data_IF_256268993278
#
_entry.id   IF_256268993278
#
_cell.length_a   1.000
_cell.length_b   1.000
_cell.length_c   1.000
_cell.angle_alpha   90.00
_cell.angle_beta   90.00
_cell.angle_gamma   90.00
#
_symmetry.space_group_name_H-M   'P 1'
#
loop_
_entity.id
_entity.type
_entity.pdbx_description
1 polymer ?
#
# COMPACT_ATOMS: atom_id res chain seq x y z
N UNK A 1 -6.06 7.82 33.65
CA UNK A 1 -5.51 7.56 32.36
C UNK A 1 -6.23 8.78 31.75
N UNK A 2 -5.81 9.84 30.40
CA UNK A 2 -6.26 10.59 29.56
C UNK A 2 -7.24 9.98 28.95
N UNK A 3 -8.34 10.53 28.34
CA UNK A 3 -9.62 9.19 27.83
C UNK A 3 -8.58 9.44 26.13
N UNK A 4 -7.98 10.77 25.57
CA UNK A 4 -7.22 11.22 24.54
C UNK A 4 -6.00 10.91 24.54
N UNK A 5 -5.52 10.01 22.75
CA UNK A 5 -4.12 10.04 22.51
C UNK A 5 -3.74 10.71 21.14
N UNK A 6 -2.12 11.02 21.29
CA UNK A 6 -2.08 11.86 20.56
C UNK A 6 -1.97 11.08 18.86
N UNK A 7 -2.44 11.69 17.97
CA UNK A 7 -2.58 11.42 16.71
C UNK A 7 -1.80 12.28 15.21
N UNK A 8 -1.34 11.52 14.11
CA UNK A 8 -1.15 12.41 13.53
C UNK A 8 -1.55 12.53 11.65
N UNK A 9 -1.98 13.01 11.02
CA UNK A 9 -2.74 13.16 9.92
C UNK A 9 -1.38 13.25 9.12
N UNK A 10 -1.51 12.52 8.20
CA UNK A 10 -0.17 12.11 6.82
C UNK A 10 -0.82 11.76 5.62
N UNK A 11 0.30 12.21 4.62
CA UNK A 11 -0.17 11.51 3.60
C UNK A 11 0.91 10.69 3.06
N UNK A 12 0.99 9.30 2.42
CA UNK A 12 1.65 8.07 2.31
C UNK A 12 1.25 8.43 0.33
N UNK A 13 1.68 9.06 -0.30
CA UNK A 13 1.59 8.78 -1.67
C UNK A 13 0.15 8.81 -1.83
N UNK A 14 -0.32 9.91 -1.89
CA UNK A 14 -1.95 9.75 -1.71
C UNK A 14 -2.85 9.31 -0.81
N UNK A 15 -2.33 8.44 -0.21
CA UNK A 15 -3.23 8.04 0.93
C UNK A 15 -3.33 8.78 2.01
N UNK A 16 -4.62 8.78 2.64
CA UNK A 16 -4.52 9.75 3.72
C UNK A 16 -4.79 8.83 4.75
N UNK A 17 -3.66 9.23 5.41
CA UNK A 17 -3.63 8.24 7.24
C UNK A 17 -3.48 8.70 8.62
N UNK A 18 -4.04 8.19 9.27
CA UNK A 18 -3.92 8.58 10.86
C UNK A 18 -3.16 7.97 11.66
N UNK A 19 -1.93 8.04 12.06
CA UNK A 19 -1.14 7.46 13.07
C UNK A 19 -1.18 8.05 14.22
N UNK A 20 -1.50 6.62 15.05
CA UNK A 20 -2.39 7.20 16.42
C UNK A 20 -1.31 6.11 17.03
N UNK A 21 -0.54 6.94 18.12
CA UNK A 21 -0.38 6.25 19.38
C UNK A 21 -1.08 5.46 20.41
N UNK A 22 -0.97 4.12 20.02
CA UNK A 22 -1.68 3.45 21.68
C UNK A 22 -0.39 3.06 22.65
N UNK A 23 0.66 3.26 22.10
CA UNK A 23 1.80 2.51 23.06
C UNK A 23 1.41 3.15 24.91
N UNK A 24 1.41 1.81 26.16
CA UNK A 24 1.19 2.26 27.18
C UNK A 24 -0.21 1.58 27.31
N UNK A 25 -0.99 1.29 26.62
CA UNK A 25 -2.39 1.07 27.17
C UNK A 25 -2.90 0.05 26.19
N UNK A 26 -4.18 -0.30 27.19
CA UNK A 26 -4.98 -1.86 27.28
C UNK A 26 -5.66 -1.98 26.32
N UNK A 27 -6.25 -0.66 25.91
CA UNK A 27 -7.29 0.11 24.99
C UNK A 27 -6.94 -0.04 23.55
N UNK A 28 -8.02 0.14 22.54
CA UNK A 28 -7.72 0.66 20.98
C UNK A 28 -8.53 0.95 20.23
N UNK A 29 -8.30 1.53 19.05
CA UNK A 29 -9.41 2.15 18.41
C UNK A 29 -10.14 1.44 17.87
N UNK A 30 -11.20 1.94 18.44
CA UNK A 30 -12.58 1.06 17.99
C UNK A 30 -13.07 1.00 16.60
N UNK A 31 -14.03 0.47 15.69
CA UNK A 31 -14.40 0.52 14.40
C UNK A 31 -15.05 1.39 14.50
N UNK A 32 -16.40 1.66 15.50
CA UNK A 32 -16.89 2.78 15.69
C UNK A 32 -16.26 4.15 15.61
N UNK A 33 -15.31 4.26 16.56
CA UNK A 33 -14.58 5.39 16.36
C UNK A 33 -13.77 5.86 15.28
N UNK A 34 -13.43 4.71 14.21
CA UNK A 34 -13.07 4.83 13.27
C UNK A 34 -13.66 5.33 11.76
N UNK A 35 -14.93 4.54 11.69
CA UNK A 35 -16.10 5.29 11.67
C UNK A 35 -16.36 6.59 11.94
N UNK A 36 -16.78 7.42 13.09
CA UNK A 36 -16.57 8.89 13.50
C UNK A 36 -15.85 9.47 12.88
N UNK A 37 -14.24 8.80 13.17
CA UNK A 37 -13.62 10.23 12.24
C UNK A 37 -13.61 9.89 10.93
N UNK A 38 -13.81 9.02 9.92
CA UNK A 38 -13.98 9.05 8.56
C UNK A 38 -14.86 9.57 8.18
N UNK A 39 -16.06 10.35 8.87
CA UNK A 39 -17.20 11.18 8.78
C UNK A 39 -17.02 12.22 8.89
N UNK A 40 -15.88 12.67 9.21
CA UNK A 40 -15.32 14.13 9.35
C UNK A 40 -14.71 14.68 8.07
N UNK A 41 -14.77 15.53 7.36
CA UNK A 41 -13.82 15.71 6.37
C UNK A 41 -12.57 16.22 6.65
N UNK A 42 -12.41 16.37 8.00
CA UNK A 42 -11.01 17.05 8.50
C UNK A 42 -10.09 15.79 8.81
N UNK A 43 -10.67 15.20 9.34
CA UNK A 43 -10.38 13.63 9.80
C UNK A 43 -10.19 12.35 8.64
N UNK A 44 -10.91 12.50 7.84
CA UNK A 44 -10.94 11.75 6.81
C UNK A 44 -9.96 11.26 6.79
N UNK A 45 -10.26 9.76 6.19
CA UNK A 45 -8.57 8.68 5.87
C UNK A 45 -9.28 7.48 5.06
N UNK A 46 -7.78 7.10 4.88
CA UNK A 46 -8.23 5.38 3.94
C UNK A 46 -7.60 4.81 4.81
N UNK A 47 -6.51 4.86 6.00
CA UNK A 47 -6.07 3.80 7.12
C UNK A 47 -5.89 4.77 8.30
N UNK A 48 -6.01 3.68 9.71
CA UNK A 48 -5.51 4.11 10.69
C UNK A 48 -3.90 3.11 10.90
N UNK A 49 -3.21 3.79 11.08
CA UNK A 49 -2.09 3.28 12.05
C UNK A 49 -2.05 3.37 13.09
N UNK A 50 -2.35 2.36 13.89
CA UNK A 50 -2.07 2.48 15.34
C UNK A 50 -1.24 1.80 16.10
N UNK A 51 0.20 2.50 16.64
CA UNK A 51 1.18 2.04 17.34
C UNK A 51 0.94 1.27 18.55
N UNK A 52 0.87 0.17 18.85
CA UNK A 52 0.80 -0.26 20.30
C UNK A 52 2.26 -1.26 20.59
N UNK A 53 2.36 -1.36 21.95
CA UNK A 53 3.73 -1.68 22.58
C UNK A 53 4.44 -3.35 21.62
N UNK A 54 5.45 -3.66 21.57
CA UNK A 54 5.93 -4.98 20.75
C UNK A 54 5.18 -6.08 21.31
N UNK A 55 5.14 -6.63 20.57
CA UNK A 55 4.17 -8.36 20.93
C UNK A 55 4.87 -9.25 20.74
N UNK A 56 5.84 -8.96 19.76
CA UNK A 56 6.91 -10.10 19.45
C UNK A 56 8.34 -9.44 19.48
N UNK A 57 9.27 -10.87 20.59
CA UNK A 57 10.61 -10.03 20.94
C UNK A 57 11.16 -9.62 19.51
N UNK A 58 12.31 -8.38 19.30
CA UNK A 58 12.97 -7.33 18.42
C UNK A 58 12.23 -6.46 17.80
N UNK A 59 10.61 -6.59 17.51
CA UNK A 59 9.92 -5.38 17.08
C UNK A 59 9.76 -4.44 18.11
N UNK A 60 10.34 -3.23 17.31
CA UNK A 60 9.84 -1.81 18.01
C UNK A 60 8.35 -1.43 18.59
N UNK A 61 7.22 -2.00 17.40
CA UNK A 61 6.37 -2.24 18.12
C UNK A 61 5.36 -3.15 17.07
N UNK A 62 3.55 -2.94 17.71
CA UNK A 62 2.39 -3.80 16.44
C UNK A 62 1.88 -2.73 16.62
N UNK A 63 1.95 -2.93 15.08
CA UNK A 63 1.00 -1.97 14.17
C UNK A 63 -0.50 -2.55 13.97
N UNK A 64 -1.86 -1.78 14.57
CA UNK A 64 -2.75 -2.59 14.28
C UNK A 64 -3.50 -1.35 13.10
N UNK A 65 -4.08 -1.93 12.02
CA UNK A 65 -4.21 -0.98 11.21
C UNK A 65 -6.06 -1.34 10.71
N UNK A 66 -6.51 -0.20 10.92
CA UNK A 66 -8.40 -0.29 10.42
C UNK A 66 -8.49 0.72 9.00
N UNK A 67 -9.10 0.00 8.10
CA UNK A 67 -9.87 0.65 7.32
C UNK A 67 -10.68 2.02 7.72
N UNK A 68 -11.37 2.80 6.11
CA UNK A 68 -12.45 3.62 6.89
C UNK A 68 -13.73 3.19 7.26
N UNK A 69 -13.97 1.91 7.12
CA UNK A 69 -15.31 1.64 7.48
C UNK A 69 -15.13 0.89 8.57
N UNK A 70 -13.81 0.67 9.40
CA UNK A 70 -13.77 0.19 10.88
C UNK A 70 -13.24 -1.54 10.53
N UNK A 71 -13.39 -1.67 9.47
CA UNK A 71 -12.66 -3.17 9.14
C UNK A 71 -11.05 -3.29 9.34
N UNK A 72 -10.22 -4.73 9.45
CA UNK A 72 -9.24 -5.09 9.91
C UNK A 72 -8.61 -4.96 8.20
N UNK A 73 -7.56 -4.34 8.32
CA UNK A 73 -6.81 -4.51 7.15
C UNK A 73 -4.96 -5.14 7.96
N UNK A 74 -4.29 -6.05 6.83
CA UNK A 74 -3.39 -7.05 7.08
C UNK A 74 -2.31 -6.16 7.45
N UNK A 75 -1.94 -5.14 6.15
CA UNK A 75 -0.52 -4.53 6.00
C UNK A 75 -1.10 -3.48 4.81
N UNK A 76 -0.38 -2.46 5.08
CA UNK A 76 -0.31 -1.10 4.55
C UNK A 76 0.83 -0.24 4.60
N UNK A 77 1.78 -0.83 3.28
CA UNK A 77 2.86 -0.54 2.71
C UNK A 77 3.13 1.25 2.87
N UNK A 78 1.82 2.12 2.34
CA UNK A 78 1.82 3.83 2.41
C UNK A 78 1.96 3.90 3.62
N UNK A 79 1.35 3.46 4.38
CA UNK A 79 0.71 3.64 5.90
C UNK A 79 2.49 3.15 6.70
N UNK A 80 2.92 2.22 6.39
CA UNK A 80 4.54 2.16 7.11
C UNK A 80 5.36 3.14 6.98
N UNK A 81 5.60 3.81 5.85
CA UNK A 81 5.95 4.96 6.25
C UNK A 81 5.55 6.04 6.93
N UNK A 82 4.82 6.54 6.48
CA UNK A 82 4.36 7.27 7.73
C UNK A 82 3.92 6.75 9.52
N UNK A 83 4.16 5.45 9.36
CA UNK A 83 4.49 5.54 11.58
C UNK A 83 6.07 5.72 11.07
N UNK A 84 7.20 5.17 10.09
CA UNK A 84 8.57 5.10 10.61
C UNK A 84 8.77 6.83 10.51
N UNK A 85 8.43 7.62 9.31
CA UNK A 85 8.43 9.13 9.65
C UNK A 85 7.79 9.89 11.09
N UNK A 86 7.29 9.26 11.85
CA UNK A 86 6.39 9.92 12.41
C UNK A 86 7.32 9.45 14.27
N UNK A 87 7.81 8.05 14.03
CA UNK A 87 9.12 7.40 14.94
C UNK A 87 10.42 7.80 14.82
N UNK A 88 10.69 8.38 13.51
CA UNK A 88 12.16 8.86 13.53
C UNK A 88 11.75 9.96 14.12
N UNK A 89 11.09 11.11 13.69
CA UNK A 89 10.76 12.10 14.42
C UNK A 89 11.03 12.41 16.05
N UNK A 90 10.30 11.68 16.29
CA UNK A 90 10.34 11.16 18.11
C UNK A 90 11.58 10.72 18.69
N UNK A 91 12.26 9.52 17.88
CA UNK A 91 13.18 8.63 18.59
C UNK A 91 14.73 9.14 17.96
N UNK A 92 14.84 10.03 16.58
CA UNK A 92 16.11 10.00 15.91
C UNK A 92 16.63 8.84 15.50
N UNK A 93 16.01 7.84 15.36
CA UNK A 93 16.19 6.17 15.20
C UNK A 93 15.62 6.30 13.23
N UNK A 94 16.39 5.74 12.72
CA UNK A 94 16.31 5.52 11.46
C UNK A 94 16.02 4.02 10.65
N UNK A 95 16.07 2.92 11.76
CA UNK A 95 15.57 1.86 11.53
C UNK A 95 14.77 1.16 12.37
N UNK A 96 13.44 0.32 11.63
CA UNK A 96 12.39 -0.15 12.75
C UNK A 96 11.99 -1.19 12.37
N UNK A 97 11.50 -2.23 13.10
CA UNK A 97 10.72 -3.59 12.90
C UNK A 97 9.31 -3.70 13.32
N UNK A 98 8.65 -3.93 12.65
CA UNK A 98 7.56 -4.01 13.61
C UNK A 98 6.59 -4.91 13.15
N UNK A 99 5.88 -5.09 13.82
CA UNK A 99 4.61 -6.54 13.54
C UNK A 99 3.78 -6.28 13.02
N UNK A 100 2.93 -6.76 12.21
CA UNK A 100 1.36 -6.60 11.56
C UNK A 100 0.67 -8.09 12.10
N UNK A 101 -0.12 -7.92 11.21
CA UNK A 101 -1.22 -9.28 11.10
C UNK A 101 -0.81 -10.58 9.89
N UNK A 102 -0.05 -9.56 9.46
CA UNK A 102 0.60 -10.01 7.79
C UNK A 102 2.14 -10.69 8.41
N UNK A 103 2.45 -10.33 9.24
CA UNK A 103 3.84 -10.81 9.81
C UNK A 103 5.05 -9.35 10.25
N UNK A 104 6.27 -9.87 9.64
CA UNK A 104 7.42 -8.65 10.38
C UNK A 104 7.55 -7.80 9.02
N UNK A 105 7.69 -6.51 9.83
CA UNK A 105 8.36 -5.53 8.70
C UNK A 105 9.46 -4.82 9.02
N UNK A 106 10.29 -4.74 7.78
CA UNK A 106 11.06 -3.95 8.45
C UNK A 106 11.30 -2.65 7.18
N UNK A 107 11.58 -1.88 8.15
CA UNK A 107 11.55 -0.19 7.41
C UNK A 107 12.58 0.92 8.15
N UNK A 108 13.19 1.67 6.81
CA UNK A 108 14.46 2.34 7.04
C UNK A 108 14.27 3.59 6.63
N UNK A 109 14.53 4.74 6.78
CA UNK A 109 14.11 6.24 6.96
C UNK A 109 15.53 6.64 6.21
N UNK A 110 16.20 6.89 5.07
CA UNK A 110 17.05 7.29 4.76
C UNK A 110 17.16 9.45 4.60
N UNK A 111 18.47 9.66 4.31
CA UNK A 111 19.14 11.00 4.94
C UNK A 111 18.11 11.76 4.11
N UNK A 112 17.44 11.56 2.59
CA UNK A 112 16.77 12.44 1.60
C UNK A 112 15.63 12.55 2.12
N UNK A 113 14.81 11.94 3.51
CA UNK A 113 13.75 11.67 3.95
C UNK A 113 12.87 10.98 3.57
N UNK A 114 13.26 9.95 2.25
CA UNK A 114 12.48 8.96 1.86
C UNK A 114 12.59 7.79 2.54
N UNK A 115 11.54 6.55 1.98
CA UNK A 115 11.44 5.81 3.37
C UNK A 115 11.49 4.21 2.67
N UNK A 116 11.83 3.20 3.46
CA UNK A 116 12.38 2.04 2.72
C UNK A 116 11.46 1.66 3.52
N UNK A 117 10.69 0.24 2.57
CA UNK A 117 9.94 -0.85 3.36
C UNK A 117 10.34 -1.55 2.75
N UNK A 118 10.75 -3.32 3.64
CA UNK A 118 10.32 -4.82 3.00
C UNK A 118 9.19 -5.25 2.60
N UNK A 119 8.72 -5.24 1.76
CA UNK A 119 7.44 -5.77 1.19
C UNK A 119 7.37 -7.42 1.55
N UNK A 120 8.43 -8.09 1.49
CA UNK A 120 8.82 -9.49 1.45
C UNK A 120 9.02 -10.45 0.58
N UNK A 121 8.83 -11.39 -0.08
CA UNK A 121 8.58 -11.91 -1.07
C UNK A 121 7.70 -12.02 -2.19
N UNK A 122 7.54 -11.84 -3.29
CA UNK A 122 6.86 -12.07 -4.35
C UNK A 122 6.67 -13.67 -4.31
N UNK A 123 4.61 -14.05 -4.48
CA UNK A 123 4.74 -15.28 -4.97
C UNK A 123 3.71 -15.84 -6.01
N UNK A 124 4.69 -16.48 -6.96
CA UNK A 124 4.10 -16.87 -8.07
C UNK A 124 3.55 -18.23 -8.61
N UNK A 125 3.25 -19.22 -7.44
CA UNK A 125 2.76 -20.50 -7.17
C UNK A 125 0.90 -20.21 -7.63
N UNK A 126 0.77 -20.31 -8.22
CA UNK A 126 -1.11 -20.82 -8.93
C UNK A 126 -1.57 -20.49 -7.76
N UNK A 127 -1.77 -21.76 -6.92
CA UNK A 127 -2.53 -21.43 -5.74
C UNK A 127 -2.03 -20.90 -4.21
N UNK A 128 -1.36 -20.14 -4.54
CA UNK A 128 -0.77 -19.01 -3.49
C UNK A 128 -1.01 -17.74 -4.12
N UNK A 129 -1.48 -17.99 -5.38
CA UNK A 129 -1.69 -16.07 -5.88
C UNK A 129 -3.82 -15.96 -5.42
N UNK A 130 -4.29 -17.44 -5.33
CA UNK A 130 -4.90 -18.09 -5.43
C UNK A 130 -6.03 -18.43 -6.90
N UNK A 131 -5.61 -18.46 -7.92
CA UNK A 131 -6.25 -18.79 -9.28
C UNK A 131 -6.94 -20.21 -9.08
N UNK A 132 -7.83 -19.85 -10.48
CA UNK A 132 -8.67 -21.37 -10.28
C UNK A 132 -8.48 -22.18 -10.97
N UNK A 133 -7.26 -22.25 -11.56
CA UNK A 133 -6.86 -23.56 -11.91
C UNK A 133 -5.66 -23.07 -12.24
N UNK A 134 -4.47 -24.58 -12.65
CA UNK A 134 -3.24 -24.66 -12.35
C UNK A 134 -2.48 -24.20 -13.75
N UNK A 135 -1.53 -23.14 -13.55
CA UNK A 135 -0.55 -22.81 -14.69
C UNK A 135 1.03 -23.03 -13.95
N UNK A 136 1.74 -23.20 -14.88
CA UNK A 136 3.29 -23.78 -14.99
C UNK A 136 4.13 -22.30 -14.83
N UNK A 137 3.23 -21.44 -15.73
CA UNK A 137 3.70 -19.93 -15.71
C UNK A 137 3.05 -18.66 -15.46
N UNK A 138 3.13 -17.97 -14.45
CA UNK A 138 2.25 -17.00 -14.12
C UNK A 138 2.10 -15.42 -14.67
N UNK A 139 3.45 -15.86 -15.54
CA UNK A 139 3.87 -14.05 -16.13
C UNK A 139 3.00 -13.81 -16.84
N UNK A 140 2.31 -15.24 -17.70
CA UNK A 140 1.22 -14.82 -19.00
C UNK A 140 -0.13 -15.74 -18.78
N UNK A 141 -0.44 -15.24 -17.60
CA UNK A 141 -2.32 -16.31 -17.48
C UNK A 141 -3.12 -16.10 -19.18
N UNK A 142 -3.90 -17.53 -19.18
CA UNK A 142 -5.37 -16.97 -20.51
C UNK A 142 -6.22 -16.17 -19.58
N UNK A 143 -6.22 -14.89 -19.60
CA UNK A 143 -7.48 -14.20 -19.99
C UNK A 143 -7.58 -13.14 -20.52
N UNK A 144 -8.84 -12.49 -21.31
CA UNK A 144 -8.66 -11.34 -21.64
C UNK A 144 -10.19 -10.76 -21.30
N UNK A 145 -10.29 -9.74 -21.57
CA UNK A 145 -11.31 -8.67 -21.35
C UNK A 145 -11.65 -7.83 -23.08
N UNK A 146 -13.00 -8.14 -23.75
CA UNK A 146 -12.97 -7.58 -25.18
C UNK A 146 -13.63 -8.55 -26.08
N UNK A 147 -13.57 -7.99 -27.11
CA UNK A 147 -13.89 -8.87 -28.75
C UNK A 147 -12.71 -10.03 -28.44
N UNK A 148 -13.23 -10.86 -28.75
CA UNK A 148 -12.05 -11.88 -28.82
C UNK A 148 -10.95 -12.30 -29.91
N UNK A 149 -10.94 -11.82 -31.05
CA UNK A 149 -10.35 -11.46 -32.24
C UNK A 149 -9.46 -9.72 -31.82
N UNK A 150 -9.95 -9.03 -31.50
CA UNK A 150 -9.25 -7.66 -30.62
C UNK A 150 -9.36 -7.07 -29.35
N UNK A 151 -8.76 -8.44 -28.60
CA UNK A 151 -9.43 -7.92 -26.89
C UNK A 151 -8.85 -6.96 -26.37
N UNK A 152 -9.28 -6.04 -25.73
CA UNK A 152 -8.75 -4.62 -25.00
C UNK A 152 -7.51 -4.70 -24.11
N UNK A 153 -8.11 -5.57 -23.02
CA UNK A 153 -6.85 -6.18 -22.37
C UNK A 153 -6.74 -8.14 -22.48
N UNK A 154 -5.55 -8.65 -22.13
CA UNK A 154 -5.20 -9.67 -22.53
C UNK A 154 -4.28 -10.17 -21.66
N UNK A 155 -3.49 -11.34 -21.65
CA UNK A 155 -3.02 -12.11 -21.16
C UNK A 155 -2.14 -11.55 -20.10
N UNK A 156 -2.37 -11.35 -18.79
CA UNK A 156 -1.94 -10.66 -17.79
C UNK A 156 -0.67 -11.50 -16.78
N UNK A 157 -0.19 -10.97 -16.19
CA UNK A 157 0.94 -11.29 -15.46
C UNK A 157 0.33 -11.93 -14.05
N UNK A 158 0.25 -13.07 -13.30
CA UNK A 158 -0.77 -13.03 -12.09
C UNK A 158 0.57 -13.45 -11.06
N UNK A 159 0.13 -12.56 -9.87
CA UNK A 159 1.65 -13.08 -8.58
C UNK A 159 0.59 -12.30 -7.12
N UNK A 160 1.20 -12.87 -6.08
CA UNK A 160 0.71 -12.18 -4.73
C UNK A 160 1.93 -11.81 -4.06
N UNK A 161 1.77 -10.17 -3.65
CA UNK A 161 2.45 -9.63 -2.87
C UNK A 161 1.43 -9.62 -1.56
N UNK A 162 1.29 -10.94 -0.56
CA UNK A 162 0.29 -10.66 0.38
C UNK A 162 -1.04 -10.99 -0.01
N UNK A 163 -1.39 -10.37 -1.35
CA UNK A 163 -2.57 -10.09 -1.38
C UNK A 163 -2.81 -10.19 -3.45
N UNK A 164 -3.98 -11.30 -4.11
CA UNK A 164 -3.65 -11.38 -5.60
C UNK A 164 -3.74 -9.70 -6.11
N UNK A 165 -2.68 -10.21 -7.78
CA UNK A 165 -2.82 -9.38 -8.85
C UNK A 165 -2.50 -9.74 -9.59
N UNK A 166 -3.37 -8.96 -11.00
CA UNK A 166 -3.52 -9.31 -11.75
C UNK A 166 -2.82 -7.97 -12.84
N UNK A 167 -1.56 -8.04 -13.81
CA UNK A 167 -0.95 -6.52 -14.29
C UNK A 167 -0.91 -6.66 -15.70
N UNK A 168 -1.81 -6.00 -16.24
CA UNK A 168 -1.85 -6.16 -17.83
C UNK A 168 -1.16 -4.88 -18.21
N UNK A 169 -0.18 -5.42 -19.37
CA UNK A 169 0.34 -4.46 -20.61
C UNK A 169 0.10 -3.68 -21.24
N UNK A 170 -0.06 -2.65 -21.52
CA UNK A 170 -0.57 -2.31 -22.13
C UNK A 170 0.40 -0.62 -22.94
N UNK A 171 -0.07 -0.30 -24.26
CA UNK A 171 0.74 0.06 -24.99
C UNK A 171 0.55 1.93 -25.27
N UNK A 172 -1.03 1.76 -24.71
CA UNK A 172 -1.21 3.30 -24.50
C UNK A 172 -1.20 3.27 -23.09
N UNK A 173 -1.87 4.96 -22.72
CA UNK A 173 -1.36 5.52 -21.58
C UNK A 173 -2.49 4.91 -20.94
N UNK A 174 -2.05 4.45 -19.74
CA UNK A 174 -2.64 3.77 -18.77
C UNK A 174 -4.32 4.30 -18.51
N UNK A 175 -4.14 5.19 -18.58
CA UNK A 175 -5.21 6.53 -18.00
C UNK A 175 -6.22 6.62 -19.54
N UNK A 176 -5.85 6.43 -20.39
CA UNK A 176 -6.98 5.95 -21.70
C UNK A 176 -7.69 4.80 -21.65
N UNK A 177 -8.01 3.79 -21.09
CA UNK A 177 -8.33 3.16 -20.73
C UNK A 177 -9.41 3.24 -19.54
N UNK A 178 -10.73 2.10 -19.52
CA UNK A 178 -11.69 2.77 -18.92
C UNK A 178 -11.74 1.37 -18.14
N UNK A 179 -10.84 1.78 -17.01
CA UNK A 179 -10.22 0.94 -15.99
C UNK A 179 -11.63 0.74 -15.04
N UNK A 180 -12.89 1.87 -14.75
CA UNK A 180 -13.90 2.13 -13.74
C UNK A 180 -14.83 0.89 -14.48
N UNK A 181 -14.60 0.64 -15.81
CA UNK A 181 -16.17 -0.15 -16.21
C UNK A 181 -15.35 -1.95 -16.76
N UNK A 182 -13.81 -2.15 -16.57
CA UNK A 182 -13.12 -2.85 -16.66
C UNK A 182 -12.91 -3.77 -15.19
N UNK A 183 -12.69 -3.12 -14.40
CA UNK A 183 -11.88 -3.28 -13.18
C UNK A 183 -13.12 -4.39 -12.07
N UNK A 184 -14.24 -4.05 -11.93
CA UNK A 184 -15.02 -5.03 -11.82
C UNK A 184 -15.48 -6.04 -11.95
N UNK A 185 -15.05 -5.94 -13.33
CA UNK A 185 -14.88 -7.28 -14.12
C UNK A 185 -14.12 -8.32 -14.30
N UNK A 186 -12.90 -7.55 -13.99
CA UNK A 186 -11.61 -8.43 -13.83
C UNK A 186 -11.37 -8.99 -12.45
N UNK A 187 -11.82 -8.08 -11.34
CA UNK A 187 -12.17 -8.39 -10.08
C UNK A 187 -12.65 -9.32 -9.69
N UNK A 188 -13.56 -9.55 -9.90
CA UNK A 188 -15.08 -10.86 -9.65
C UNK A 188 -14.74 -11.83 -10.91
N UNK A 189 -14.19 -11.69 -11.56
CA UNK A 189 -13.44 -13.02 -13.03
C UNK A 189 -13.42 -14.37 -12.15
N UNK A 190 -14.23 -15.52 -12.64
CA UNK A 190 -13.63 -17.06 -12.16
C UNK A 190 -12.27 -17.46 -11.79
N UNK A 191 -11.31 -16.56 -12.54
CA UNK A 191 -9.97 -17.50 -12.58
C UNK A 191 -9.40 -16.62 -11.61
N UNK A 192 -10.33 -15.92 -10.79
CA UNK A 192 -9.62 -15.00 -8.88
C UNK A 192 -10.78 -15.24 -7.92
N UNK A 193 -10.81 -17.04 -7.38
CA UNK A 193 -11.61 -16.95 -6.65
C UNK A 193 -12.01 -16.19 -5.45
N UNK A 194 -10.92 -15.48 -4.89
CA UNK A 194 -10.64 -14.74 -3.70
C UNK A 194 -10.48 -13.05 -4.47
N UNK A 195 -11.35 -12.69 -5.46
CA UNK A 195 -10.72 -11.41 -6.48
C UNK A 195 -9.22 -11.56 -6.41
N UNK A 196 -8.88 -10.63 -7.25
CA UNK A 196 -7.96 -9.77 -7.38
C UNK A 196 -7.74 -8.29 -7.70
N UNK A 197 -6.55 -7.70 -7.32
CA UNK A 197 -6.13 -6.38 -7.75
C UNK A 197 -6.13 -6.12 -9.10
N UNK A 198 -6.19 -5.10 -9.85
CA UNK A 198 -6.04 -5.55 -11.67
C UNK A 198 -5.25 -3.63 -11.79
N UNK A 199 -4.33 -4.31 -12.22
CA UNK A 199 -3.03 -3.48 -12.54
C UNK A 199 -2.92 -3.34 -14.30
N UNK A 200 -3.00 -1.87 -14.58
CA UNK A 200 -2.55 -1.54 -15.94
C UNK A 200 -1.04 -0.88 -15.42
N UNK A 201 -0.50 -1.55 -16.38
CA UNK A 201 0.78 -1.05 -16.51
C UNK A 201 1.61 -1.26 -17.85
N UNK A 202 2.42 0.16 -17.81
CA UNK A 202 3.25 0.92 -19.40
C UNK A 202 4.34 1.06 -19.00
N UNK A 203 5.26 0.56 -19.72
CA UNK A 203 6.65 0.87 -20.11
C UNK A 203 6.94 2.11 -20.56
N UNK A 204 7.22 2.82 -19.75
CA UNK A 204 7.53 4.14 -19.87
C UNK A 204 9.23 4.83 -20.52
N UNK A 205 10.01 3.46 -20.08
CA UNK A 205 11.83 3.65 -20.40
C UNK A 205 12.23 2.39 -19.75
N UNK A 206 13.05 1.64 -19.91
CA UNK A 206 14.01 0.65 -19.31
C UNK A 206 13.98 0.72 -17.69
N UNK A 207 13.80 2.00 -17.02
CA UNK A 207 13.74 1.89 -15.98
C UNK A 207 12.46 2.58 -15.51
N UNK A 208 11.37 2.56 -16.18
CA UNK A 208 9.41 3.46 -15.73
C UNK A 208 9.11 2.68 -16.21
N UNK A 209 7.98 2.72 -15.50
CA UNK A 209 6.51 2.18 -15.51
C UNK A 209 5.81 2.97 -14.94
N UNK A 210 4.48 3.38 -15.57
CA UNK A 210 3.32 3.78 -15.35
C UNK A 210 2.19 2.82 -14.64
N UNK A 211 2.14 2.99 -13.85
CA UNK A 211 0.48 2.26 -13.36
C UNK A 211 -0.59 2.43 -12.98
N UNK A 212 -1.72 2.16 -12.95
CA UNK A 212 -3.05 2.33 -12.45
C UNK A 212 -3.91 1.32 -12.06
N UNK A 213 -4.44 1.37 -10.90
CA UNK A 213 -4.69 -0.08 -10.55
C UNK A 213 -6.34 0.24 -9.97
N UNK A 214 -7.23 -0.53 -10.06
CA UNK A 214 -8.38 -1.22 -9.57
C UNK A 214 -8.12 -1.98 -8.21
N UNK A 215 -8.18 -1.44 -7.21
CA UNK A 215 -7.91 -2.32 -5.73
C UNK A 215 -9.19 -3.55 -5.65
N UNK A 216 -8.92 -4.28 -5.06
CA UNK A 216 -9.97 -5.62 -4.44
C UNK A 216 -10.59 -5.11 -3.39
N UNK A 217 -11.96 -4.93 -3.84
CA UNK A 217 -13.09 -4.35 -2.47
C UNK A 217 -12.95 -2.83 -2.47
N UNK A 218 -12.27 -1.90 -3.10
CA UNK A 218 -11.84 -1.02 -2.99
C UNK A 218 -12.28 0.38 -4.39
N UNK A 219 -12.05 -0.43 -5.30
CA UNK A 219 -12.14 0.36 -6.82
C UNK A 219 -11.10 0.96 -7.03
N UNK A 220 -11.76 2.05 -7.89
CA UNK A 220 -10.16 2.98 -8.56
C UNK A 220 -9.55 4.20 -7.13
N UNK A 221 -8.40 3.62 -6.85
CA UNK A 221 -7.68 4.22 -5.69
C UNK A 221 -6.35 5.12 -6.55
N UNK A 222 -5.84 6.11 -5.49
CA UNK A 222 -4.98 7.30 -6.10
C UNK A 222 -4.01 6.25 -6.09
N UNK A 223 -3.41 5.35 -4.65
CA UNK A 223 -2.18 4.65 -4.45
C UNK A 223 -2.36 3.23 -4.13
N UNK A 224 -1.77 2.13 -4.95
CA UNK A 224 -1.36 1.25 -4.33
C UNK A 224 -0.09 0.56 -4.39
N UNK A 225 0.74 0.34 -2.82
CA UNK A 225 2.08 0.29 -2.88
C UNK A 225 2.05 -1.71 -3.32
N UNK A 226 1.38 -2.31 -2.77
CA UNK A 226 1.57 -3.99 -3.69
C UNK A 226 1.12 -4.04 -4.76
N UNK A 227 0.90 -2.90 -5.27
CA UNK A 227 0.58 -3.04 -6.90
C UNK A 227 1.83 -2.13 -7.72
N UNK A 228 2.08 -1.83 -7.30
CA UNK A 228 3.74 -1.14 -7.41
C UNK A 228 4.71 -1.84 -7.28
N UNK A 229 4.67 -2.44 -6.16
CA UNK A 229 5.21 -3.91 -6.15
C UNK A 229 5.66 -4.61 -7.14
N UNK A 230 4.07 -4.96 -7.22
CA UNK A 230 3.84 -6.20 -8.64
C UNK A 230 4.04 -5.81 -9.61
N UNK A 231 3.97 -4.97 -9.79
CA UNK A 231 4.05 -4.20 -11.33
C UNK A 231 5.71 -4.39 -11.76
N UNK A 232 6.26 -3.78 -11.00
CA UNK A 232 7.74 -4.07 -11.19
C UNK A 232 8.35 -5.28 -10.92
N UNK A 233 8.11 -5.86 -10.30
CA UNK A 233 8.67 -7.29 -10.43
C UNK A 233 8.14 -8.02 -11.34
N UNK A 234 6.79 -8.11 -12.10
CA UNK A 234 6.13 -8.19 -12.94
C UNK A 234 6.89 -7.72 -14.49
N UNK A 235 7.41 -6.74 -14.30
CA UNK A 235 8.36 -5.97 -15.29
C UNK A 235 9.86 -6.64 -15.46
N UNK A 236 10.31 -7.05 -14.34
CA UNK A 236 11.54 -7.64 -14.15
C UNK A 236 11.73 -9.04 -15.00
N UNK A 237 10.50 -9.47 -14.37
CA UNK A 237 10.53 -10.96 -14.45
C UNK A 237 9.90 -11.51 -15.83
N UNK A 238 9.26 -10.33 -16.39
CA UNK A 238 9.11 -10.51 -18.01
C UNK A 238 10.14 -10.09 -18.68
N UNK A 239 11.28 -9.60 -18.50
CA UNK A 239 12.20 -9.14 -18.94
C UNK A 239 12.13 -7.60 -19.83
N UNK A 240 11.00 -6.72 -18.89
CA UNK A 240 10.40 -5.11 -19.49
C UNK A 240 11.67 -4.54 -19.07
N UNK A 241 12.02 -4.25 -17.96
CA UNK A 241 13.02 -3.78 -17.06
C UNK A 241 13.43 -4.35 -16.48
N UNK A 242 14.46 -3.92 -15.77
CA UNK A 242 15.95 -4.68 -14.28
C UNK A 242 14.99 -4.67 -13.19
N UNK A 243 15.25 -4.79 -12.43
CA UNK A 243 14.83 -5.54 -10.68
C UNK A 243 14.76 -3.94 -10.24
N UNK A 244 15.50 -3.02 -10.60
CA UNK A 244 15.23 -1.38 -9.82
C UNK A 244 14.29 -1.32 -10.65
N UNK A 245 13.20 -0.29 -10.70
CA UNK A 245 12.46 0.66 -11.44
C UNK A 245 11.58 1.78 -10.44
N UNK A 246 11.58 2.95 -11.30
CA UNK A 246 10.63 3.92 -10.78
C UNK A 246 9.00 3.62 -11.35
N UNK A 247 8.46 3.74 -10.88
CA UNK A 247 6.89 3.27 -10.56
C UNK A 247 6.17 4.60 -10.85
N UNK A 248 5.53 5.35 -11.41
CA UNK A 248 4.87 6.58 -11.67
C UNK A 248 3.29 5.86 -11.42
N UNK A 249 2.82 6.11 -10.41
CA UNK A 249 1.15 6.14 -10.34
C UNK A 249 0.57 6.95 -10.66
N UNK A 250 -0.02 6.75 -11.72
CA UNK A 250 -1.17 7.89 -12.80
C UNK A 250 -2.25 8.55 -12.00
N UNK A 251 -3.44 7.69 -11.16
CA UNK A 251 -3.92 8.10 -10.45
C UNK A 251 -3.97 9.04 -9.51
N UNK A 252 -2.13 9.37 -8.77
CA UNK A 252 -2.04 10.21 -7.34
C UNK A 252 -1.60 11.28 -8.10
N UNK A 253 -2.14 12.15 -6.98
CA UNK A 253 -1.99 13.67 -7.32
C UNK A 253 -1.51 14.77 -5.63
N UNK A 254 -0.59 15.35 -5.67
CA UNK A 254 -0.06 15.27 -7.02
C UNK A 254 0.41 14.23 -7.92
N UNK A 255 1.26 14.33 -8.86
CA UNK A 255 2.05 12.95 -9.34
C UNK A 255 3.30 12.30 -8.28
N UNK A 256 3.03 11.15 -7.98
CA UNK A 256 4.17 10.57 -7.19
C UNK A 256 4.57 8.77 -7.93
N UNK A 257 5.57 9.24 -7.51
CA UNK A 257 6.57 7.74 -7.68
C UNK A 257 7.22 6.97 -6.39
N UNK A 258 7.34 5.80 -6.94
CA UNK A 258 8.02 4.77 -6.18
C UNK A 258 8.94 4.37 -6.54
N UNK A 259 10.27 4.29 -5.92
CA UNK A 259 11.09 3.05 -6.15
C UNK A 259 11.02 1.68 -5.89
N UNK A 260 11.33 0.61 -6.73
CA UNK A 260 10.80 -0.74 -6.37
C UNK A 260 12.17 -1.14 -6.87
N UNK A 261 12.57 -1.95 -6.23
CA UNK A 261 13.98 -2.87 -6.29
C UNK A 261 13.37 -4.25 -5.74
N UNK A 262 13.37 -5.15 -6.75
CA UNK A 262 13.28 -6.55 -6.56
C UNK A 262 14.21 -6.91 -6.11
N UNK A 263 15.58 -7.37 -4.84
CA UNK A 263 16.64 -7.32 -3.95
C UNK A 263 16.85 -9.05 -4.69
N UNK A 264 18.13 -8.98 -5.53
CA UNK A 264 18.74 -10.48 -5.95
C UNK A 264 19.23 -11.26 -4.77
N UNK A 265 19.95 -10.87 -3.63
CA UNK A 265 20.52 -11.44 -2.33
C UNK A 265 19.43 -12.13 -1.84
N UNK A 266 18.17 -12.04 -1.70
CA UNK A 266 16.95 -12.72 -1.03
C UNK A 266 15.49 -12.61 -1.56
N UNK A 267 15.52 -12.08 -2.72
CA UNK A 267 14.17 -12.19 -3.68
C UNK A 267 13.37 -11.44 -2.85
N UNK A 268 13.91 -10.80 -1.87
CA UNK A 268 12.68 -9.55 -1.51
C UNK A 268 12.47 -8.17 -2.10
N UNK A 269 11.36 -7.62 -1.72
CA UNK A 269 10.98 -6.25 -2.98
C UNK A 269 10.72 -5.51 -1.85
N UNK A 270 11.96 -4.43 -2.35
CA UNK A 270 11.91 -3.48 -1.51
C UNK A 270 11.27 -2.47 -2.18
N UNK A 271 10.27 -1.66 -1.52
CA UNK A 271 9.32 -0.26 -1.87
C UNK A 271 9.63 0.97 -0.91
N UNK A 272 10.17 1.91 -1.81
CA UNK A 272 11.06 3.38 -1.54
C UNK A 272 10.10 4.64 -1.56
N UNK A 273 9.82 5.22 -1.01
CA UNK A 273 9.03 6.49 -1.58
C UNK A 273 8.70 7.83 -0.08
N UNK A 274 7.86 8.87 0.07
CA UNK A 274 7.79 9.75 0.65
C UNK A 274 6.62 9.38 1.24
N UNK A 275 6.46 9.74 3.01
CA UNK A 275 5.74 10.36 3.43
C UNK A 275 5.72 11.46 3.68
N UNK A 276 4.38 12.14 4.15
CA UNK A 276 4.60 13.81 4.64
C UNK A 276 3.48 14.16 5.83
N UNK A 277 3.90 14.68 6.69
CA UNK A 277 3.57 15.21 7.40
C UNK A 277 2.67 16.22 7.41
N UNK A 278 1.29 15.73 7.43
CA UNK A 278 -0.02 17.13 7.45
C UNK A 278 0.16 18.23 8.54
N UNK A 279 -0.77 17.48 9.65
CA UNK A 279 -0.54 18.25 11.45
C UNK A 279 -1.09 17.26 12.19
N UNK A 280 -0.79 17.35 13.31
CA UNK A 280 -1.50 16.50 14.42
C UNK A 280 -2.29 17.06 15.44
N UNK A 281 -2.78 16.04 16.49
CA UNK A 281 -4.18 15.98 16.84
C UNK A 281 -4.07 15.55 18.43
N UNK A 282 -4.92 15.45 19.48
CA UNK A 282 -5.28 14.48 19.87
C UNK A 282 -7.25 13.69 19.67
N UNK A 283 -7.57 12.50 19.83
CA UNK A 283 -8.57 11.51 19.74
C UNK A 283 -8.80 10.65 20.64
N UNK A 284 -10.19 10.73 20.90
CA UNK A 284 -10.56 9.54 21.47
C UNK A 284 -10.68 8.14 21.33
N UNK A 285 -10.07 7.06 21.38
CA UNK A 285 -9.89 5.94 20.75
C UNK A 285 -10.98 4.98 20.38
N UNK A 286 -12.06 5.23 21.63
CA UNK A 286 -13.50 4.74 22.03
C UNK A 286 -14.45 5.62 21.13
N UNK A 287 -14.44 6.73 20.81
CA UNK A 287 -15.81 7.50 20.31
C UNK A 287 -15.22 8.26 19.19
N UNK A 288 -14.04 8.38 18.77
CA UNK A 288 -13.66 9.24 17.54
C UNK A 288 -13.71 10.80 17.79
N UNK A 289 -14.46 11.35 19.02
CA UNK A 289 -14.33 12.67 19.13
C UNK A 289 -12.75 13.25 19.23
N UNK A 290 -12.08 14.54 18.71
CA UNK A 290 -11.27 14.66 18.43
C UNK A 290 -10.44 15.78 18.27
N UNK A 291 -9.27 16.80 18.82
CA UNK A 291 -9.14 18.16 18.72
C UNK A 291 -7.73 17.92 17.81
N UNK A 292 -7.38 19.32 17.03
CA UNK A 292 -6.70 19.51 16.49
C UNK A 292 -5.57 20.56 17.41
N UNK A 293 -4.02 20.53 17.22
CA UNK A 293 -2.74 20.66 18.29
C UNK A 293 -2.70 21.83 17.52
N UNK A 294 -2.31 22.84 18.05
CA UNK A 294 -1.90 24.15 16.94
C UNK A 294 -0.05 23.39 16.33
N UNK A 295 -0.23 24.13 15.01
CA UNK A 295 1.10 23.69 14.12
C UNK A 295 2.07 23.86 14.48
N UNK A 296 2.42 22.00 15.13
CA UNK A 296 4.42 22.26 15.19
C UNK A 296 4.73 22.98 14.10
N UNK A 297 5.54 24.25 13.69
CA UNK A 297 6.08 24.55 12.85
C UNK A 297 7.69 23.62 12.72
N UNK A 298 7.32 23.12 11.53
CA UNK A 298 8.80 22.19 10.99
C UNK A 298 10.12 23.01 11.10
N UNK A 299 10.72 22.53 12.72
CA UNK A 299 11.78 23.42 12.85
C UNK A 299 12.57 23.67 12.06
N UNK A 300 13.12 24.62 11.56
CA UNK A 300 14.28 25.07 10.90
C UNK A 300 15.48 24.68 12.11
N UNK A 301 16.04 24.09 11.36
CA UNK A 301 17.41 24.29 11.85
C UNK A 301 18.52 23.32 10.60
#
# INVERSE_FOLDING_TARGET
MSATVEFARMNGLGNKILVVDMRGRPDKVTPAAAVALNADPQTEFDQIMAIHDPKADGTDAFIDILNSDGSKAQACGNGTRCVVQALAAETGRKAFTFQTVAGILNAVEHEDGTISVDMGRPVFDWDRIPLAEKFHDTSRIELQIGPIDKPVLHSPSAMSMGNPHAIFWVDRDVMSYDLARFGPLLENHPMFPERANITLAQVTSPTSVTTRTWERGAGLTLACGSAACSAAVSAARTGRTGRTVTINVASAKPPATLSIEWRERDDHVIMTGPAEWEWSGRLDPSTGLWSREGTREAGAQ
#
